data_IF_944601065677
#
_entry.id   IF_944601065677
#
_cell.length_a   1.000
_cell.length_b   1.000
_cell.length_c   1.000
_cell.angle_alpha   90.00
_cell.angle_beta   90.00
_cell.angle_gamma   90.00
#
_symmetry.space_group_name_H-M   'P 1'
#
loop_
_entity.id
_entity.type
_entity.pdbx_description
1 polymer ?
#
# COMPACT_ATOMS: atom_id res chain seq x y z
N UNK A 1 21.56 -3.94 27.10
CA UNK A 1 22.48 -2.88 28.07
C UNK A 1 22.81 -1.17 26.94
N UNK A 2 22.60 -0.42 27.29
CA UNK A 2 22.79 0.74 26.89
C UNK A 2 24.03 1.49 27.06
N UNK A 3 24.67 1.32 25.85
CA UNK A 3 26.67 1.82 26.38
C UNK A 3 27.01 3.45 25.24
N UNK A 4 27.30 4.23 25.55
CA UNK A 4 27.44 5.47 24.82
C UNK A 4 29.00 5.70 25.09
N UNK A 5 29.86 5.82 24.62
CA UNK A 5 31.32 5.90 24.35
C UNK A 5 31.83 5.04 25.68
N UNK A 6 31.81 3.89 25.32
CA UNK A 6 32.72 2.84 25.71
C UNK A 6 32.07 3.11 27.60
N UNK A 7 30.79 3.97 28.11
CA UNK A 7 30.04 3.91 29.24
C UNK A 7 28.76 2.95 29.32
N UNK A 8 28.49 2.22 30.24
CA UNK A 8 27.03 1.70 30.37
C UNK A 8 26.56 3.10 30.68
N UNK A 9 25.34 3.40 30.18
CA UNK A 9 24.27 4.13 30.56
C UNK A 9 23.01 3.67 31.44
N UNK A 10 22.57 2.67 30.90
CA UNK A 10 22.07 1.99 31.65
C UNK A 10 21.63 0.08 30.97
N UNK A 11 20.82 -0.86 31.53
CA UNK A 11 20.46 -2.35 31.01
C UNK A 11 18.95 -2.10 31.46
N UNK A 12 18.45 -2.99 30.90
CA UNK A 12 17.12 -3.27 31.00
C UNK A 12 16.96 -4.70 30.45
N UNK A 13 16.03 -5.67 30.80
CA UNK A 13 15.87 -6.69 30.56
C UNK A 13 14.41 -6.83 29.55
N UNK A 14 14.54 -7.67 28.71
CA UNK A 14 13.25 -7.35 27.76
C UNK A 14 13.18 -8.62 26.85
N UNK A 15 12.13 -8.95 26.86
CA UNK A 15 11.78 -10.05 25.72
C UNK A 15 12.08 -9.64 24.18
N UNK A 16 11.53 -8.66 24.46
CA UNK A 16 11.69 -7.84 22.87
C UNK A 16 13.08 -6.83 22.37
N UNK A 17 13.62 -6.96 21.21
CA UNK A 17 14.52 -6.40 20.73
C UNK A 17 14.64 -4.83 20.58
N UNK A 18 14.47 -3.89 21.49
CA UNK A 18 14.07 -2.67 21.73
C UNK A 18 14.98 -1.70 21.06
N UNK A 19 14.86 -1.44 20.09
CA UNK A 19 16.31 -0.59 18.87
C UNK A 19 16.15 1.09 19.04
N UNK A 20 15.25 1.21 19.51
CA UNK A 20 14.50 3.03 19.81
C UNK A 20 15.47 3.58 21.22
N UNK A 21 16.28 4.59 20.57
CA UNK A 21 17.02 4.40 21.28
C UNK A 21 16.28 5.78 22.81
N UNK A 22 15.23 6.33 22.69
CA UNK A 22 14.57 7.10 23.54
C UNK A 22 13.59 5.99 24.65
N UNK A 23 12.98 5.11 23.98
CA UNK A 23 12.21 4.12 24.54
C UNK A 23 13.51 3.84 25.36
N UNK A 24 14.67 2.89 25.27
CA UNK A 24 15.78 2.54 25.58
C UNK A 24 15.94 3.41 27.25
N UNK A 25 16.25 4.73 26.71
CA UNK A 25 16.10 5.44 27.97
C UNK A 25 15.31 5.43 28.97
N UNK A 26 13.78 5.59 28.42
CA UNK A 26 12.84 5.22 29.00
C UNK A 26 12.76 3.85 29.82
N UNK A 27 12.79 2.61 29.37
CA UNK A 27 13.00 1.88 29.92
C UNK A 27 14.32 1.88 30.55
N UNK A 28 15.21 2.24 30.58
CA UNK A 28 16.45 1.68 31.91
C UNK A 28 16.69 3.34 32.63
N UNK A 29 15.49 4.07 32.65
CA UNK A 29 15.58 5.03 33.49
C UNK A 29 14.37 4.29 34.87
N UNK A 30 14.36 4.95 36.08
CA UNK A 30 13.56 4.34 37.06
C UNK A 30 12.28 4.76 37.28
N UNK A 31 11.72 4.78 35.75
CA UNK A 31 10.32 4.92 35.43
C UNK A 31 9.41 3.47 36.23
N UNK A 32 8.15 3.95 36.62
CA UNK A 32 7.39 3.41 37.53
C UNK A 32 7.59 1.69 37.08
N UNK A 33 7.46 0.42 36.84
CA UNK A 33 6.85 -0.81 36.64
C UNK A 33 6.09 -0.72 35.45
N UNK A 34 4.46 -0.20 35.77
CA UNK A 34 3.95 -0.34 34.95
C UNK A 34 4.24 -0.04 34.14
N UNK A 35 4.47 1.59 33.87
CA UNK A 35 4.65 2.01 32.51
C UNK A 35 5.95 1.62 31.40
N UNK A 36 6.78 0.91 32.27
CA UNK A 36 7.43 0.08 31.40
C UNK A 36 7.34 -1.48 30.62
N UNK A 37 5.66 -2.32 31.39
CA UNK A 37 5.14 -3.19 31.20
C UNK A 37 4.37 -2.52 29.76
N UNK A 38 3.60 -1.41 30.00
CA UNK A 38 3.00 -0.95 28.93
C UNK A 38 3.30 -0.57 28.04
N UNK A 39 4.31 0.24 27.58
CA UNK A 39 5.29 0.38 26.38
C UNK A 39 6.19 -0.87 25.82
N UNK A 40 6.59 -1.71 26.38
CA UNK A 40 6.74 -2.75 26.43
C UNK A 40 5.62 -3.92 25.76
N UNK A 41 4.66 -3.77 25.81
CA UNK A 41 3.68 -4.55 25.37
C UNK A 41 2.78 -3.64 23.87
N UNK A 42 3.15 -2.00 23.98
CA UNK A 42 2.64 -1.75 22.41
C UNK A 42 3.60 -1.88 21.63
N UNK A 43 5.00 -2.32 22.14
CA UNK A 43 6.22 -2.40 20.70
C UNK A 43 5.81 -4.06 20.28
N UNK A 44 5.42 -4.80 21.47
CA UNK A 44 5.25 -6.18 20.75
C UNK A 44 4.14 -6.26 19.61
N UNK A 45 2.93 -5.59 20.13
CA UNK A 45 1.82 -5.65 19.67
C UNK A 45 2.29 -4.83 18.09
N UNK A 46 3.05 -3.74 17.87
CA UNK A 46 3.64 -2.83 16.84
C UNK A 46 3.92 -4.13 15.87
N UNK A 47 5.26 -5.09 16.71
CA UNK A 47 6.53 -5.83 16.01
C UNK A 47 5.48 -6.89 15.34
N UNK A 48 4.98 -7.56 15.89
CA UNK A 48 3.84 -8.39 15.40
C UNK A 48 2.88 -8.33 14.18
N UNK A 49 2.55 -7.32 14.35
CA UNK A 49 1.79 -6.39 12.63
C UNK A 49 3.06 -6.32 11.66
N UNK A 50 4.16 -5.27 12.09
CA UNK A 50 5.44 -5.46 11.46
C UNK A 50 5.66 -6.35 10.07
N UNK A 51 6.21 -7.62 11.41
CA UNK A 51 6.48 -9.13 10.72
C UNK A 51 5.44 -9.73 10.04
N UNK A 52 4.12 -10.20 10.44
CA UNK A 52 3.08 -10.37 9.86
C UNK A 52 3.83 -10.98 8.52
N UNK A 53 4.12 -12.60 8.33
CA UNK A 53 4.08 -12.92 6.51
C UNK A 53 2.65 -13.68 5.99
N UNK A 54 1.84 -13.82 6.56
CA UNK A 54 0.73 -15.05 6.43
C UNK A 54 -0.64 -14.10 5.80
N UNK A 55 -0.62 -13.13 6.27
CA UNK A 55 -2.22 -12.66 5.89
C UNK A 55 -1.61 -11.69 4.46
N UNK A 56 -3.03 -11.99 3.78
CA UNK A 56 -2.63 -11.38 2.43
C UNK A 56 -3.12 -9.62 2.42
N UNK A 57 -3.92 -9.82 3.83
CA UNK A 57 -4.23 -7.93 3.73
C UNK A 57 -4.27 -8.20 5.41
N UNK A 58 -3.55 -7.24 5.97
CA UNK A 58 -3.40 -6.53 7.20
C UNK A 58 -4.25 -5.43 7.05
N UNK A 59 -4.79 -4.86 8.40
CA UNK A 59 -5.89 -3.72 8.60
C UNK A 59 -5.20 -3.27 10.14
N UNK A 60 -4.78 -2.42 9.87
CA UNK A 60 -3.99 -1.53 11.29
C UNK A 60 -5.54 -0.48 11.18
N UNK A 61 -6.08 -0.57 12.51
CA UNK A 61 -7.07 0.52 13.49
C UNK A 61 -6.81 0.82 14.61
N UNK A 62 -6.55 2.25 14.69
CA UNK A 62 -6.14 2.51 16.11
C UNK A 62 -6.51 4.20 15.72
N UNK A 63 -6.78 4.91 17.31
CA UNK A 63 -6.90 6.58 17.00
C UNK A 63 -5.86 7.25 16.30
N UNK A 64 -5.75 8.44 16.71
CA UNK A 64 -4.60 9.59 16.09
C UNK A 64 -3.74 9.23 16.82
N UNK A 65 -2.19 9.40 16.18
CA UNK A 65 -0.69 9.07 17.14
C UNK A 65 -0.27 8.02 16.99
N UNK A 66 -1.52 7.06 17.22
CA UNK A 66 -1.16 5.74 17.46
C UNK A 66 0.17 4.57 16.63
N UNK A 67 0.82 5.52 15.97
CA UNK A 67 1.82 4.92 14.67
C UNK A 67 1.31 4.23 13.81
N UNK A 68 0.06 3.87 13.69
CA UNK A 68 -0.15 3.33 12.14
C UNK A 68 0.13 3.47 11.23
N UNK A 69 0.79 4.49 10.25
CA UNK A 69 1.39 4.97 9.39
C UNK A 69 3.03 4.73 9.65
N UNK A 70 3.59 4.80 11.06
CA UNK A 70 4.76 4.35 11.05
C UNK A 70 5.17 2.83 11.06
N UNK A 71 3.98 2.18 11.51
CA UNK A 71 3.98 0.45 11.52
C UNK A 71 4.33 0.15 9.87
N UNK A 72 3.24 0.62 9.12
CA UNK A 72 2.90 0.29 7.78
C UNK A 72 3.94 0.33 7.36
N UNK A 73 4.79 1.77 7.33
CA UNK A 73 6.40 2.19 6.51
C UNK A 73 7.49 0.94 7.06
N UNK A 74 7.17 0.53 7.96
CA UNK A 74 8.14 -0.27 8.91
C UNK A 74 7.71 -1.73 8.19
N UNK A 75 6.84 -2.18 8.22
CA UNK A 75 6.68 -3.09 7.22
C UNK A 75 6.41 -3.15 6.11
N UNK A 76 6.99 -2.20 4.96
CA UNK A 76 6.88 -1.87 3.68
C UNK A 76 8.49 -2.22 4.17
N UNK A 77 9.31 -1.32 4.56
CA UNK A 77 10.86 -2.18 4.87
C UNK A 77 11.30 -3.10 5.63
N UNK A 78 10.32 -3.63 6.20
CA UNK A 78 10.68 -5.14 6.55
C UNK A 78 10.77 -6.16 5.39
N UNK A 79 9.35 -6.14 4.77
CA UNK A 79 9.21 -7.23 3.81
C UNK A 79 9.97 -6.90 2.44
N UNK A 80 10.95 -5.63 2.30
CA UNK A 80 11.73 -5.23 1.20
C UNK A 80 12.95 -6.00 1.40
N UNK A 81 13.01 -5.66 2.93
CA UNK A 81 14.34 -6.47 3.33
C UNK A 81 14.67 -7.79 3.18
N UNK A 82 13.63 -8.86 3.34
CA UNK A 82 13.65 -10.09 3.41
C UNK A 82 13.12 -10.81 2.00
N UNK A 83 12.47 -9.90 1.35
CA UNK A 83 11.76 -10.74 -0.34
C UNK A 83 11.95 -9.53 -1.12
N UNK A 84 13.26 -8.86 -1.30
CA UNK A 84 13.74 -7.95 -2.33
C UNK A 84 13.58 -8.54 -3.37
N UNK A 85 13.89 -9.47 -3.85
CA UNK A 85 13.92 -10.66 -4.98
C UNK A 85 13.11 -11.04 -5.72
N UNK A 86 12.13 -10.51 -4.86
CA UNK A 86 10.38 -11.39 -5.10
C UNK A 86 9.34 -9.86 -5.36
N UNK A 87 9.82 -9.00 -4.36
CA UNK A 87 9.17 -7.63 -4.40
C UNK A 87 9.58 -6.63 -5.41
N UNK A 88 11.00 -6.57 -5.25
CA UNK A 88 11.75 -5.49 -6.05
C UNK A 88 11.33 -4.10 -6.19
N UNK A 89 10.61 -3.43 -7.31
CA UNK A 89 9.65 -2.51 -8.04
C UNK A 89 8.74 -2.84 -7.21
N UNK A 90 8.00 -3.78 -7.15
CA UNK A 90 6.27 -3.97 -7.27
C UNK A 90 5.76 -3.53 -6.00
N UNK A 91 6.50 -2.75 -5.31
CA UNK A 91 5.62 -2.09 -4.00
C UNK A 91 5.22 -0.98 -4.37
N UNK A 92 3.88 -0.53 -4.03
CA UNK A 92 3.10 1.02 -3.92
C UNK A 92 2.63 1.40 -3.11
N UNK A 93 3.02 2.54 -2.67
CA UNK A 93 2.77 3.20 -1.37
C UNK A 93 1.52 4.03 -1.55
N UNK A 94 0.16 4.25 -1.25
CA UNK A 94 -0.91 5.13 -1.40
C UNK A 94 -1.36 5.66 -0.68
N UNK A 95 -0.49 7.14 -0.99
CA UNK A 95 -1.18 8.19 -0.07
C UNK A 95 -2.41 8.79 -0.28
N UNK A 96 -2.83 9.22 0.94
CA UNK A 96 -4.18 9.98 0.57
C UNK A 96 -3.87 11.64 -0.26
N UNK A 97 -2.99 12.38 -0.03
CA UNK A 97 -2.54 13.68 -0.91
C UNK A 97 -1.53 13.49 -0.83
N UNK A 98 -0.76 14.29 -1.47
CA UNK A 98 0.62 14.78 -2.33
C UNK A 98 1.44 15.02 -0.99
N UNK A 99 1.30 15.69 -0.09
CA UNK A 99 1.84 16.41 1.34
C UNK A 99 2.12 14.82 2.16
N UNK A 100 0.85 13.99 2.26
CA UNK A 100 1.54 12.66 2.95
C UNK A 100 2.58 11.73 2.08
N UNK A 101 2.41 11.96 0.53
CA UNK A 101 3.03 11.29 -0.32
C UNK A 101 4.47 12.02 0.18
N UNK A 102 4.58 13.11 -0.24
CA UNK A 102 5.60 13.69 0.13
C UNK A 102 6.99 13.08 1.74
N UNK A 103 5.72 13.69 2.64
CA UNK A 103 6.13 12.67 4.38
C UNK A 103 6.74 11.60 4.43
N UNK A 104 6.00 11.09 3.42
CA UNK A 104 6.57 9.22 2.82
C UNK A 104 7.88 9.05 2.67
N UNK A 105 7.91 9.97 1.44
CA UNK A 105 9.58 9.94 0.41
C UNK A 105 10.34 10.33 1.00
N UNK A 106 10.61 11.18 2.33
CA UNK A 106 11.63 11.32 3.41
C UNK A 106 11.66 10.58 4.43
N UNK A 107 10.62 9.63 4.78
CA UNK A 107 11.06 9.05 5.58
C UNK A 107 11.48 7.46 5.33
N UNK A 108 10.98 6.64 3.81
CA UNK A 108 11.42 5.54 3.41
C UNK A 108 12.92 5.27 3.61
N UNK A 109 13.77 6.37 2.94
CA UNK A 109 15.18 6.70 2.37
C UNK A 109 15.96 6.24 3.78
N UNK A 110 14.95 6.63 5.12
CA UNK A 110 15.31 6.60 6.51
C UNK A 110 15.47 5.32 7.30
N UNK A 111 15.03 4.83 6.48
CA UNK A 111 14.89 3.32 6.98
C UNK A 111 15.17 2.23 5.85
N UNK A 112 16.13 2.78 5.00
CA UNK A 112 17.10 2.33 4.10
C UNK A 112 16.21 1.72 2.83
N UNK A 113 15.05 2.40 2.28
CA UNK A 113 14.44 2.02 1.12
C UNK A 113 14.15 3.15 0.57
N UNK A 114 14.72 3.38 -0.93
CA UNK A 114 14.38 4.75 -1.76
C UNK A 114 14.13 4.61 -3.20
N UNK A 115 13.67 2.96 -3.42
CA UNK A 115 13.35 2.29 -4.25
C UNK A 115 11.68 2.18 -4.47
N UNK A 116 11.02 2.62 -3.45
CA UNK A 116 9.43 2.27 -3.36
C UNK A 116 8.60 3.16 -4.03
N UNK A 117 7.60 2.75 -5.09
CA UNK A 117 6.82 4.15 -5.74
C UNK A 117 5.78 4.37 -5.03
N UNK A 118 5.74 5.96 -4.75
CA UNK A 118 5.07 6.56 -3.64
C UNK A 118 3.86 7.61 -4.14
N UNK A 119 2.66 7.58 -4.50
CA UNK A 119 1.80 8.21 -5.44
C UNK A 119 0.82 8.26 -4.68
N UNK A 120 -0.56 9.19 -5.15
CA UNK A 120 -1.64 9.23 -4.74
C UNK A 120 -2.70 8.50 -5.80
N UNK A 121 -3.56 8.25 -5.24
CA UNK A 121 -4.76 7.06 -6.09
C UNK A 121 -4.86 7.87 -7.23
N UNK A 122 -5.14 9.10 -7.36
CA UNK A 122 -5.68 9.66 -8.54
C UNK A 122 -4.45 9.79 -9.33
N UNK A 123 -2.98 10.35 -8.99
CA UNK A 123 -1.97 9.95 -9.81
C UNK A 123 -1.65 8.98 -10.15
N UNK A 124 -1.91 7.57 -9.40
CA UNK A 124 -1.32 6.30 -10.03
C UNK A 124 -2.36 5.88 -11.17
N UNK A 125 -3.99 6.26 -10.81
CA UNK A 125 -4.95 5.93 -12.22
C UNK A 125 -4.51 6.77 -13.06
N UNK A 126 -4.28 8.13 -13.13
CA UNK A 126 -4.10 9.15 -14.45
C UNK A 126 -2.84 8.34 -14.98
N UNK A 127 -1.64 7.83 -14.45
CA UNK A 127 -0.83 7.23 -14.83
C UNK A 127 -0.87 5.85 -15.50
N UNK A 128 -1.59 5.09 -15.06
CA UNK A 128 -1.98 3.61 -15.59
C UNK A 128 -2.71 3.84 -17.02
N UNK A 129 -3.11 4.52 -16.96
CA UNK A 129 -4.44 4.72 -17.56
C UNK A 129 -4.35 5.63 -18.80
N UNK A 130 -2.94 6.14 -18.47
CA UNK A 130 -2.15 7.20 -19.94
C UNK A 130 -3.01 8.82 -19.80
N UNK A 131 -3.49 9.14 -19.24
CA UNK A 131 -4.19 10.04 -19.27
C UNK A 131 -3.55 11.61 -18.82
N UNK A 132 -3.49 12.37 -19.74
CA UNK A 132 -2.48 13.55 -19.49
C UNK A 132 -3.72 15.12 -19.70
N UNK A 133 -4.73 14.64 -19.50
CA UNK A 133 -5.53 15.91 -19.66
C UNK A 133 -5.99 16.38 -17.97
N UNK A 134 -6.47 17.12 -17.72
CA UNK A 134 -6.59 18.09 -16.27
C UNK A 134 -7.69 16.94 -15.73
N UNK A 135 -8.39 16.18 -15.02
CA UNK A 135 -9.05 15.57 -14.29
C UNK A 135 -9.42 16.46 -13.07
N UNK A 136 -11.08 16.73 -12.83
CA UNK A 136 -11.09 17.19 -11.58
C UNK A 136 -10.67 16.40 -10.65
N UNK A 137 -9.89 17.28 -9.77
CA UNK A 137 -9.51 16.96 -8.58
C UNK A 137 -11.08 16.93 -7.30
N UNK A 138 -10.89 16.54 -5.95
CA UNK A 138 -11.66 16.42 -5.35
C UNK A 138 -11.63 18.10 -4.72
N UNK A 139 -10.92 18.43 -4.93
CA UNK A 139 -11.49 20.11 -4.63
C UNK A 139 -12.32 21.03 -5.37
N UNK A 140 -11.81 21.03 -6.97
CA UNK A 140 -12.87 21.28 -7.86
C UNK A 140 -14.34 20.65 -7.91
N UNK A 141 -14.27 19.60 -7.82
CA UNK A 141 -15.32 19.14 -7.62
C UNK A 141 -16.11 19.20 -6.84
N UNK A 142 -15.95 19.44 -5.10
CA UNK A 142 -16.29 19.94 -3.88
C UNK A 142 -17.07 21.31 -4.12
N UNK A 143 -16.41 22.31 -5.43
CA UNK A 143 -16.90 23.61 -5.24
C UNK A 143 -17.84 23.80 -6.73
N UNK A 144 -17.84 22.83 -7.59
CA UNK A 144 -18.80 22.48 -8.36
C UNK A 144 -20.23 21.97 -7.51
N UNK A 145 -20.35 21.23 -7.18
CA UNK A 145 -21.60 20.96 -5.70
C UNK A 145 -21.91 21.66 -4.67
N UNK A 146 -21.07 23.05 -4.36
CA UNK A 146 -21.42 23.97 -3.59
C UNK A 146 -21.83 24.78 -4.50
N UNK A 147 -21.03 25.40 -5.54
CA UNK A 147 -21.82 26.19 -6.46
C UNK A 147 -23.37 25.76 -6.99
N UNK A 148 -24.03 24.59 -6.37
CA UNK A 148 -25.28 23.61 -7.05
C UNK A 148 -25.73 23.11 -8.24
N UNK A 149 -23.98 23.22 -8.81
CA UNK A 149 -24.19 22.38 -10.29
C UNK A 149 -24.98 21.10 -10.31
N UNK A 150 -26.72 20.94 -10.16
CA UNK A 150 -27.18 19.88 -10.20
C UNK A 150 -26.62 18.92 -11.23
N UNK A 151 -25.82 19.24 -12.36
CA UNK A 151 -25.40 18.41 -13.53
C UNK A 151 -24.38 17.50 -13.02
N UNK A 152 -23.75 18.01 -12.53
CA UNK A 152 -22.19 17.63 -11.83
C UNK A 152 -22.80 16.46 -10.30
N UNK A 153 -23.84 16.72 -9.83
CA UNK A 153 -24.46 16.60 -8.74
C UNK A 153 -24.78 14.96 -9.38
N UNK A 154 -25.59 14.92 -10.03
CA UNK A 154 -26.31 13.82 -11.16
C UNK A 154 -25.42 13.11 -11.52
N UNK A 155 -24.21 13.22 -12.11
CA UNK A 155 -23.28 12.63 -12.69
C UNK A 155 -22.46 11.53 -11.46
N UNK A 156 -22.40 12.30 -10.54
CA UNK A 156 -21.02 11.45 -9.08
C UNK A 156 -22.28 10.86 -8.89
N UNK A 157 -23.61 11.15 -8.21
CA UNK A 157 -24.44 10.39 -7.98
C UNK A 157 -24.59 9.45 -8.83
N UNK A 158 -24.45 9.38 -9.89
CA UNK A 158 -24.47 7.95 -10.77
C UNK A 158 -23.07 7.39 -11.24
N UNK A 159 -22.15 7.72 -11.26
CA UNK A 159 -20.62 7.07 -11.09
C UNK A 159 -20.67 6.09 -9.62
N UNK A 160 -21.32 7.15 -9.00
CA UNK A 160 -20.97 6.17 -7.26
C UNK A 160 -21.77 5.24 -7.08
N UNK A 161 -23.02 5.00 -8.24
CA UNK A 161 -24.06 3.49 -8.28
C UNK A 161 -23.69 2.59 -8.38
N UNK A 162 -24.40 1.69 -7.60
CA UNK A 162 -24.27 -0.05 -8.00
C UNK A 162 -24.30 -0.22 -9.89
N UNK A 163 -25.18 0.56 -9.89
CA UNK A 163 -26.20 0.54 -11.57
C UNK A 163 -24.75 0.91 -12.19
N UNK A 164 -23.86 1.89 -12.11
CA UNK A 164 -22.78 2.56 -12.70
C UNK A 164 -21.11 1.15 -12.56
N UNK A 165 -21.62 0.88 -11.36
CA UNK A 165 -20.66 -0.86 -11.43
C UNK A 165 -20.84 -2.07 -12.21
N UNK A 166 -22.24 -1.79 -12.10
CA UNK A 166 -22.66 -3.31 -12.80
C UNK A 166 -22.24 -3.01 -14.45
N UNK A 167 -23.11 -1.86 -15.00
CA UNK A 167 -22.70 -1.17 -16.17
C UNK A 167 -21.00 -1.19 -17.03
N UNK A 168 -20.24 -0.69 -15.87
CA UNK A 168 -18.64 -0.64 -16.19
C UNK A 168 -18.22 -1.75 -16.15
N UNK A 169 -18.73 -3.08 -15.33
CA UNK A 169 -18.16 -4.58 -15.15
C UNK A 169 -18.89 -5.06 -17.02
N UNK A 170 -20.11 -4.85 -17.08
CA UNK A 170 -20.31 -5.26 -18.17
C UNK A 170 -19.66 -4.87 -19.27
N UNK A 171 -19.71 -3.28 -19.48
CA UNK A 171 -18.79 -2.78 -20.55
C UNK A 171 -17.08 -3.78 -20.84
N UNK A 172 -16.73 -3.72 -19.56
CA UNK A 172 -15.27 -4.13 -19.48
C UNK A 172 -15.17 -5.70 -20.18
N UNK A 173 -16.35 -6.50 -19.57
CA UNK A 173 -16.17 -7.63 -20.23
C UNK A 173 -16.45 -8.03 -21.94
N UNK A 174 -17.61 -6.97 -22.22
CA UNK A 174 -17.82 -6.45 -23.91
C UNK A 174 -16.29 -6.49 -24.26
N UNK A 175 -16.21 -5.36 -23.94
CA UNK A 175 -14.63 -4.61 -24.64
C UNK A 175 -13.19 -5.88 -24.39
N UNK A 176 -13.14 -6.76 -23.82
CA UNK A 176 -12.55 -7.90 -23.66
C UNK A 176 -12.73 -8.64 -24.15
N UNK A 177 -13.79 -9.34 -24.93
CA UNK A 177 -14.50 -10.37 -26.07
C UNK A 177 -14.69 -9.26 -27.53
N UNK A 178 -14.18 -8.40 -27.14
CA UNK A 178 -14.10 -7.23 -28.59
C UNK A 178 -12.63 -7.49 -28.97
N UNK A 179 -11.68 -7.01 -28.39
CA UNK A 179 -10.11 -7.01 -28.28
C UNK A 179 -9.60 -8.04 -28.12
N UNK A 180 -9.55 -8.77 -27.67
CA UNK A 180 -9.01 -10.10 -27.08
C UNK A 180 -9.02 -11.40 -27.92
N UNK A 181 -9.20 -11.20 -29.78
CA UNK A 181 -9.36 -12.03 -30.18
C UNK A 181 -8.58 -13.54 -30.12
N UNK A 182 -8.71 -14.26 -29.23
CA UNK A 182 -7.62 -15.12 -28.89
C UNK A 182 -7.42 -16.15 -30.58
N UNK A 183 -6.58 -16.23 -31.13
CA UNK A 183 -6.40 -17.48 -32.28
C UNK A 183 -5.27 -18.72 -31.40
N UNK A 184 -5.19 -19.78 -32.35
CA UNK A 184 -4.14 -21.02 -32.34
C UNK A 184 -3.03 -20.26 -32.80
N UNK A 185 -1.64 -21.05 -32.23
CA UNK A 185 -0.59 -20.28 -32.73
C UNK A 185 -0.36 -21.24 -33.80
N UNK A 186 0.30 -20.84 -34.74
CA UNK A 186 0.68 -21.54 -35.83
C UNK A 186 2.25 -21.07 -36.26
N UNK A 187 2.90 -22.55 -36.82
CA UNK A 187 4.51 -22.06 -36.58
C UNK A 187 4.57 -22.95 -37.98
N UNK A 188 5.25 -22.28 -39.07
CA UNK A 188 5.44 -23.30 -40.49
C UNK A 188 4.63 -23.78 -41.24
N UNK A 189 3.31 -23.50 -40.96
CA UNK A 189 2.24 -24.35 -41.73
C UNK A 189 1.65 -25.25 -40.88
N UNK A 190 1.76 -25.43 -39.64
CA UNK A 190 1.53 -26.32 -38.28
C UNK A 190 0.97 -25.47 -37.66
N UNK A 191 -0.21 -25.95 -37.05
CA UNK A 191 -0.88 -25.50 -35.23
C UNK A 191 -0.02 -26.13 -34.48
N UNK A 192 0.80 -25.53 -33.95
CA UNK A 192 1.77 -25.70 -32.72
C UNK A 192 1.12 -25.40 -31.11
N UNK A 193 0.24 -24.64 -31.02
CA UNK A 193 -0.98 -24.30 -29.75
C UNK A 193 -2.19 -23.91 -30.06
N UNK A 194 -3.08 -25.05 -30.20
CA UNK A 194 -4.49 -25.54 -30.24
C UNK A 194 -5.32 -23.89 -29.58
N UNK A 195 -6.14 -23.07 -30.06
CA UNK A 195 -7.05 -22.47 -29.64
C UNK A 195 -7.38 -22.63 -28.17
N UNK A 196 -7.48 -23.51 -28.12
CA UNK A 196 -8.37 -24.33 -26.54
C UNK A 196 -7.44 -24.16 -25.34
N UNK A 197 -5.94 -24.45 -25.88
CA UNK A 197 -4.38 -23.88 -24.79
C UNK A 197 -4.25 -22.64 -24.38
N UNK A 198 -4.70 -21.69 -25.80
CA UNK A 198 -4.17 -20.21 -25.29
C UNK A 198 -5.40 -19.82 -24.75
N UNK A 199 -6.47 -20.26 -24.62
CA UNK A 199 -7.75 -19.75 -23.77
C UNK A 199 -7.48 -20.31 -22.40
N UNK A 200 -6.64 -21.28 -22.26
CA UNK A 200 -6.35 -21.70 -20.65
C UNK A 200 -5.50 -21.73 -20.32
N UNK A 201 -4.39 -20.60 -21.40
CA UNK A 201 -3.58 -19.79 -20.76
C UNK A 201 -3.53 -18.57 -20.17
N UNK A 202 -4.72 -18.44 -21.19
CA UNK A 202 -5.10 -16.41 -21.11
C UNK A 202 -5.78 -16.52 -19.50
N UNK A 203 -6.66 -17.27 -19.43
CA UNK A 203 -7.88 -17.47 -18.03
C UNK A 203 -7.45 -17.94 -17.10
N UNK A 204 -6.17 -18.61 -17.24
CA UNK A 204 -5.05 -18.90 -15.69
C UNK A 204 -4.33 -17.75 -15.40
N UNK A 205 -3.56 -16.89 -16.58
CA UNK A 205 -2.45 -15.81 -16.54
C UNK A 205 -3.32 -14.41 -16.36
N UNK A 206 -4.10 -13.93 -17.32
CA UNK A 206 -4.88 -12.60 -17.19
C UNK A 206 -6.60 -12.66 -16.56
N UNK A 207 -7.14 -13.61 -16.33
CA UNK A 207 -8.32 -13.51 -16.43
C UNK A 207 -8.49 -13.19 -14.50
N UNK A 208 -8.53 -11.77 -13.86
CA UNK A 208 -9.06 -12.11 -12.63
C UNK A 208 -10.18 -12.40 -12.09
#
# INVERSE_FOLDING_TARGET
FVIKKGSLQGYFDSEVDVKDEILQMILSSNSGEKLKDIVMTIQQEQDDIIREERMKVVVVNGVAGSGKTTIALHRVAYLLYNYRQQLGNKVLVLGPNDIFVDYISEILPTLGESDVAEETFAGFAMKEIGLTEDVLDFTAYLEEVLKGNEEVVKEIRYKSSEEFIKFHKKKCIEFENEYFKLQALNAFGEEVVPLNEVENLFEKHYKY
#
